data_IF_946424865330
#
_entry.id   IF_946424865330
#
_cell.length_a   1.000
_cell.length_b   1.000
_cell.length_c   1.000
_cell.angle_alpha   90.00
_cell.angle_beta   90.00
_cell.angle_gamma   90.00
#
_symmetry.space_group_name_H-M   'P 1'
#
loop_
_entity.id
_entity.type
_entity.pdbx_description
1 polymer ?
#
# COMPACT_ATOMS: atom_id res chain seq x y z
N UNK A 1 -8.37 -15.52 9.36
CA UNK A 1 -10.10 -15.43 8.75
C UNK A 1 -9.79 -14.29 7.75
N UNK A 2 -10.66 -14.48 6.92
CA UNK A 2 -10.87 -13.12 5.86
C UNK A 2 -11.68 -12.23 6.32
N UNK A 3 -10.95 -10.88 6.67
CA UNK A 3 -11.52 -9.83 7.22
C UNK A 3 -12.71 -9.06 5.78
N UNK A 4 -11.85 -8.87 4.75
CA UNK A 4 -12.59 -8.81 3.21
C UNK A 4 -12.56 -9.96 2.33
N UNK A 5 -13.25 -10.78 2.22
CA UNK A 5 -14.09 -11.92 0.84
C UNK A 5 -14.42 -10.86 -0.68
N UNK A 6 -14.11 -11.42 -1.62
CA UNK A 6 -14.95 -10.85 -2.70
C UNK A 6 -14.32 -12.22 -3.82
N UNK A 7 -15.42 -12.67 -4.45
CA UNK A 7 -15.20 -13.66 -5.34
C UNK A 7 -16.07 -12.88 -6.26
N UNK A 8 -15.75 -13.33 -7.85
CA UNK A 8 -16.20 -13.38 -9.26
C UNK A 8 -16.96 -12.06 -9.36
N UNK A 9 -16.03 -10.99 -9.05
CA UNK A 9 -16.78 -9.46 -9.39
C UNK A 9 -16.58 -8.93 -10.20
N UNK A 10 -17.55 -8.43 -10.87
CA UNK A 10 -17.94 -7.80 -12.17
C UNK A 10 -18.07 -6.70 -11.84
N UNK A 11 -17.65 -5.57 -12.69
CA UNK A 11 -18.16 -3.93 -13.33
C UNK A 11 -18.45 -3.70 -14.36
N UNK A 12 -18.60 -3.05 -15.18
CA UNK A 12 -19.04 -2.62 -16.88
C UNK A 12 -19.80 -0.53 -16.23
N UNK A 13 -19.03 -0.01 -16.74
CA UNK A 13 -19.81 1.61 -17.23
C UNK A 13 -19.94 1.44 -18.66
N UNK A 14 -20.93 1.67 -19.43
CA UNK A 14 -21.29 1.85 -20.66
C UNK A 14 -20.49 0.43 -21.35
N UNK A 15 -19.54 0.93 -22.07
CA UNK A 15 -18.91 -0.22 -23.12
C UNK A 15 -17.69 -0.51 -22.27
N UNK A 16 -17.02 0.03 -20.87
CA UNK A 16 -15.62 -0.43 -20.76
C UNK A 16 -16.08 -1.62 -19.40
N UNK A 17 -15.47 -2.17 -19.43
CA UNK A 17 -15.30 -3.71 -18.64
C UNK A 17 -14.25 -3.15 -17.31
N UNK A 18 -14.63 -2.21 -15.90
CA UNK A 18 -13.84 -2.40 -15.12
C UNK A 18 -13.25 -2.90 -14.66
N UNK A 19 -13.82 -4.38 -14.11
CA UNK A 19 -13.79 -5.21 -13.31
C UNK A 19 -14.00 -6.79 -13.91
N UNK A 20 -13.52 -7.47 -14.52
CA UNK A 20 -13.88 -9.14 -15.18
C UNK A 20 -13.11 -10.34 -14.27
N UNK A 21 -14.23 -10.65 -13.11
CA UNK A 21 -13.97 -11.46 -12.20
C UNK A 21 -13.03 -11.81 -11.38
N UNK A 22 -13.12 -10.13 -10.58
CA UNK A 22 -12.01 -9.72 -9.73
C UNK A 22 -12.50 -10.97 -8.03
N UNK A 23 -11.51 -11.51 -7.78
CA UNK A 23 -10.91 -12.33 -6.66
C UNK A 23 -10.18 -11.31 -5.35
N UNK A 24 -10.28 -11.54 -4.57
CA UNK A 24 -9.53 -10.82 -3.50
C UNK A 24 -9.69 -11.33 -2.11
N UNK A 25 -8.71 -11.65 -1.05
CA UNK A 25 -8.87 -11.99 -0.15
C UNK A 25 -8.31 -11.47 0.95
N UNK A 26 -8.65 -10.36 2.39
CA UNK A 26 -7.74 -9.33 3.22
C UNK A 26 -7.97 -10.01 4.40
N UNK A 27 -6.53 -10.69 4.55
CA UNK A 27 -6.58 -11.39 6.04
C UNK A 27 -6.62 -9.90 7.62
N UNK A 28 -7.31 -10.99 8.42
CA UNK A 28 -7.49 -10.22 9.82
C UNK A 28 -5.96 -9.41 10.32
N UNK A 29 -5.93 -8.06 10.59
CA UNK A 29 -4.80 -7.99 11.53
C UNK A 29 -3.57 -8.21 10.69
N UNK A 30 -3.69 -7.87 8.98
CA UNK A 30 -3.24 -7.21 8.15
C UNK A 30 -2.83 -5.54 7.51
N UNK A 31 -1.70 -5.25 7.31
CA UNK A 31 -1.80 -4.64 5.97
C UNK A 31 -1.97 -4.54 5.01
N UNK A 32 -2.76 -4.51 3.73
CA UNK A 32 -2.87 -5.17 2.89
C UNK A 32 -2.29 -3.97 1.72
N UNK A 33 -1.72 -3.99 0.75
CA UNK A 33 -1.44 -3.12 -0.32
C UNK A 33 -2.45 -3.33 -1.65
N UNK A 34 -3.23 -2.94 -1.85
CA UNK A 34 -4.16 -3.15 -3.17
C UNK A 34 -3.31 -2.23 -3.82
N UNK A 35 -2.48 -2.98 -5.13
CA UNK A 35 -1.88 -2.03 -6.17
C UNK A 35 -2.29 -2.12 -7.14
N UNK A 36 -2.25 -0.95 -8.06
CA UNK A 36 -2.45 -1.31 -10.03
C UNK A 36 -2.34 -0.04 -10.28
N UNK A 37 -2.05 0.28 -11.32
CA UNK A 37 -2.26 1.44 -11.86
C UNK A 37 -3.16 2.25 -12.05
N UNK A 38 -3.51 3.75 -12.37
CA UNK A 38 -4.44 4.80 -12.80
C UNK A 38 -5.52 4.19 -13.36
N UNK A 39 -7.06 3.96 -13.11
CA UNK A 39 -8.00 3.37 -13.69
C UNK A 39 -8.11 1.59 -13.78
N UNK A 40 -7.02 1.52 -12.99
CA UNK A 40 -7.63 -0.51 -12.96
C UNK A 40 -8.59 -0.99 -12.31
N UNK A 41 -9.66 -0.25 -11.51
CA UNK A 41 -10.59 -0.38 -10.79
C UNK A 41 -10.49 -0.07 -9.33
N UNK A 42 -9.30 0.28 -8.71
CA UNK A 42 -9.27 -0.11 -7.19
C UNK A 42 -10.16 0.60 -6.54
N UNK A 43 -10.34 2.16 -6.54
CA UNK A 43 -11.37 2.73 -6.38
C UNK A 43 -13.26 2.14 -6.68
N UNK A 44 -13.11 1.88 -7.86
CA UNK A 44 -14.75 0.76 -8.19
C UNK A 44 -14.40 -0.18 -7.05
N UNK A 45 -13.86 -0.89 -7.18
CA UNK A 45 -13.67 -2.13 -5.52
C UNK A 45 -13.82 -1.23 -4.08
N UNK A 46 -13.45 -0.39 -4.08
CA UNK A 46 -13.72 -0.22 -2.26
C UNK A 46 -15.24 0.55 -2.51
N UNK A 47 -15.69 1.57 -3.23
CA UNK A 47 -16.96 1.67 -3.62
C UNK A 47 -18.07 1.03 -3.24
N UNK A 48 -18.07 -0.43 -4.07
CA UNK A 48 -18.50 -1.31 -4.08
C UNK A 48 -18.21 -2.03 -2.74
N UNK A 49 -17.51 -2.29 -1.86
CA UNK A 49 -17.37 -2.92 -0.57
C UNK A 49 -18.26 -2.32 0.24
N UNK A 50 -17.87 -0.79 0.02
CA UNK A 50 -18.61 0.51 0.95
C UNK A 50 -20.67 0.26 0.74
N UNK A 51 -20.95 -0.47 -0.27
CA UNK A 51 -22.33 -1.09 -0.70
C UNK A 51 -22.71 0.59 -1.48
N UNK A 52 -21.59 1.51 -2.18
CA UNK A 52 -22.01 2.39 -2.11
C UNK A 52 -22.20 2.54 -4.31
N UNK A 53 -21.54 1.28 -4.88
CA UNK A 53 -21.71 1.13 -6.19
C UNK A 53 -22.28 0.04 -6.58
N UNK A 54 -23.02 -0.50 -7.02
CA UNK A 54 -23.48 -1.71 -7.25
C UNK A 54 -23.03 -2.55 -8.50
N UNK A 55 -22.32 -3.90 -8.02
CA UNK A 55 -21.58 -4.94 -8.57
C UNK A 55 -22.57 -5.42 -9.51
N UNK A 56 -22.21 -5.85 -10.58
CA UNK A 56 -22.64 -6.90 -11.96
C UNK A 56 -23.14 -7.56 -11.51
N UNK A 57 -22.33 -8.48 -11.31
CA UNK A 57 -22.19 -10.06 -10.82
C UNK A 57 -20.78 -10.16 -9.94
N UNK A 58 -20.88 -11.30 -9.10
CA UNK A 58 -20.35 -11.69 -7.59
C UNK A 58 -20.97 -11.51 -6.05
N UNK A 59 -19.80 -11.66 -5.66
CA UNK A 59 -19.93 -11.13 -4.13
C UNK A 59 -19.18 -11.03 -3.49
N UNK A 60 -19.29 -10.13 -2.24
CA UNK A 60 -18.45 -9.31 -1.63
C UNK A 60 -19.14 -9.65 -0.18
N UNK A 61 -18.54 -10.09 0.96
CA UNK A 61 -18.21 -10.33 2.28
C UNK A 61 -17.08 -9.86 3.57
N UNK A 62 -17.89 -8.88 4.04
CA UNK A 62 -16.84 -8.13 5.04
C UNK A 62 -17.59 -8.48 6.44
N UNK A 63 -16.14 -8.92 7.61
CA UNK A 63 -16.33 -9.76 8.68
C UNK A 63 -17.55 -10.80 8.91
N UNK A 64 -17.97 -11.80 7.80
CA UNK A 64 -18.48 -12.83 7.33
C UNK A 64 -19.83 -11.91 7.16
N UNK A 65 -20.42 -11.06 6.78
CA UNK A 65 -21.46 -10.20 6.28
C UNK A 65 -21.02 -9.93 5.30
N UNK A 66 -22.09 -10.84 4.05
CA UNK A 66 -22.22 -10.21 3.03
C UNK A 66 -23.07 -8.70 2.48
N UNK A 67 -22.27 -8.20 2.02
CA UNK A 67 -22.13 -6.46 1.10
C UNK A 67 -23.67 -6.77 0.68
N UNK A 68 -24.73 -5.58 0.55
CA UNK A 68 -25.88 -5.24 0.07
C UNK A 68 -25.68 -3.80 -0.54
N UNK A 69 -25.98 -3.76 -1.96
CA UNK A 69 -25.67 -2.13 -2.53
C UNK A 69 -26.90 -1.46 -1.76
N UNK A 70 -26.90 -0.27 -1.31
CA UNK A 70 -27.62 0.95 -0.93
C UNK A 70 -27.55 0.28 0.64
N UNK A 71 -27.71 -0.86 1.18
CA UNK A 71 -27.26 -0.95 2.81
C UNK A 71 -25.96 -0.89 3.62
N UNK A 72 -26.13 -0.31 4.29
CA UNK A 72 -25.06 0.12 5.21
C UNK A 72 -24.69 -0.36 6.72
N UNK A 73 -25.45 -2.28 6.55
CA UNK A 73 -25.01 -2.99 7.80
C UNK A 73 -23.92 -3.67 8.14
N UNK A 74 -22.72 -3.24 7.00
CA UNK A 74 -21.57 -4.09 6.99
C UNK A 74 -20.28 -2.58 7.18
N UNK A 75 -21.17 -1.43 6.69
CA UNK A 75 -20.11 -0.30 7.00
C UNK A 75 -20.15 0.42 8.54
N UNK A 76 -20.56 -0.61 9.62
CA UNK A 76 -20.23 -0.58 11.07
C UNK A 76 -19.01 -0.98 11.39
N UNK A 77 -18.60 -2.16 10.57
CA UNK A 77 -17.00 -2.59 10.48
C UNK A 77 -16.00 -1.91 9.65
N UNK A 78 -16.54 -0.46 9.25
CA UNK A 78 -15.77 0.28 7.93
C UNK A 78 -15.42 1.52 8.33
N UNK A 79 -14.18 1.61 8.31
CA UNK A 79 -13.60 3.53 8.17
C UNK A 79 -13.21 3.49 6.90
N UNK A 80 -13.83 4.59 6.01
CA UNK A 80 -13.05 4.69 5.22
C UNK A 80 -12.26 6.07 5.00
N UNK A 81 -10.94 6.31 4.31
CA UNK A 81 -10.51 7.47 3.62
C UNK A 81 -10.77 7.73 2.44
N UNK A 82 -11.28 8.66 1.70
CA UNK A 82 -10.99 8.96 0.43
C UNK A 82 -9.81 9.37 -0.30
N UNK A 83 -9.41 9.37 -1.39
CA UNK A 83 -8.30 10.24 -1.85
C UNK A 83 -7.91 11.34 -1.44
N UNK A 84 -9.33 12.34 -1.85
CA UNK A 84 -9.55 13.81 -1.60
C UNK A 84 -10.33 13.71 -0.23
N UNK A 85 -10.20 13.81 0.86
CA UNK A 85 -11.09 13.66 2.15
C UNK A 85 -11.45 15.38 2.48
N UNK A 86 -12.89 15.79 2.32
CA UNK A 86 -13.70 16.68 2.54
C UNK A 86 -14.11 16.64 3.92
N UNK A 87 -14.19 18.49 4.54
CA UNK A 87 -14.56 18.89 5.48
C UNK A 87 -15.23 20.18 5.74
N UNK A 88 -15.85 20.19 6.80
CA UNK A 88 -16.18 22.37 6.90
C UNK A 88 -15.18 22.65 7.70
N UNK A 89 -14.90 23.28 6.37
CA UNK A 89 -13.52 24.26 6.33
C UNK A 89 -13.51 25.31 7.41
N UNK A 90 -14.34 25.46 8.28
CA UNK A 90 -15.15 26.27 9.44
C UNK A 90 -14.75 26.04 10.92
N UNK A 91 -14.74 24.82 11.02
CA UNK A 91 -14.49 24.22 12.36
C UNK A 91 -12.87 23.67 12.21
N UNK A 92 -12.26 23.36 13.52
CA UNK A 92 -11.30 22.82 14.00
C UNK A 92 -11.48 21.45 13.69
N UNK A 93 -10.12 20.66 14.02
CA UNK A 93 -10.29 19.52 13.87
C UNK A 93 -10.99 18.88 15.32
N UNK A 94 -10.75 19.26 16.29
CA UNK A 94 -11.81 18.53 17.17
C UNK A 94 -12.99 18.74 17.42
N UNK A 95 -13.46 19.78 16.90
CA UNK A 95 -15.13 20.13 16.45
C UNK A 95 -15.85 19.49 15.47
N UNK A 96 -14.77 18.56 14.26
CA UNK A 96 -15.27 18.07 13.44
C UNK A 96 -15.10 16.57 13.92
N UNK A 97 -14.51 15.99 14.55
CA UNK A 97 -14.28 14.98 15.25
C UNK A 97 -15.66 14.30 16.08
N UNK A 98 -15.51 15.61 17.19
CA UNK A 98 -17.22 15.53 17.69
C UNK A 98 -18.56 15.36 17.37
N UNK A 99 -18.40 16.28 16.19
CA UNK A 99 -19.43 16.07 15.15
C UNK A 99 -19.79 15.42 14.72
N UNK A 100 -18.66 14.41 14.03
CA UNK A 100 -18.73 12.72 13.63
C UNK A 100 -19.33 12.22 14.79
N UNK A 101 -18.96 12.09 16.10
CA UNK A 101 -19.13 11.18 17.03
C UNK A 101 -20.76 11.32 17.26
N UNK A 102 -21.25 12.64 17.15
CA UNK A 102 -22.34 12.93 17.98
C UNK A 102 -23.40 12.12 16.61
N UNK A 103 -22.86 12.53 15.52
CA UNK A 103 -23.78 11.74 14.22
C UNK A 103 -24.00 10.37 14.06
N UNK A 104 -22.86 9.75 14.81
CA UNK A 104 -22.19 8.28 14.79
C UNK A 104 -23.82 7.90 16.41
N UNK A 105 -24.32 9.07 16.98
CA UNK A 105 -24.54 8.44 18.45
C UNK A 105 -23.85 8.08 19.66
N UNK A 106 -22.54 8.66 19.65
CA UNK A 106 -21.53 8.32 20.87
C UNK A 106 -22.07 8.96 22.00
N UNK A 107 -21.94 8.83 22.89
CA UNK A 107 -22.17 9.32 24.71
C UNK A 107 -21.04 10.40 24.39
N UNK A 108 -21.72 11.94 25.40
CA UNK A 108 -20.50 12.89 25.48
C UNK A 108 -19.47 12.42 25.74
N UNK A 109 -18.92 11.88 26.78
CA UNK A 109 -17.81 11.40 27.50
C UNK A 109 -17.09 10.56 26.78
N UNK A 110 -17.39 9.50 26.06
CA UNK A 110 -17.20 8.73 25.26
C UNK A 110 -16.46 9.28 23.91
N UNK A 111 -17.27 10.06 23.64
CA UNK A 111 -16.96 10.65 22.48
C UNK A 111 -15.76 11.94 22.63
N UNK A 112 -15.65 12.00 23.59
CA UNK A 112 -14.18 13.31 24.38
C UNK A 112 -12.93 12.41 23.99
N UNK A 113 -13.30 11.18 25.51
CA UNK A 113 -12.61 10.72 25.31
C UNK A 113 -11.15 10.08 23.75
N UNK A 114 -12.54 9.63 22.99
CA UNK A 114 -12.19 9.10 21.53
C UNK A 114 -11.51 10.14 20.87
N UNK A 115 -12.08 11.59 20.97
CA UNK A 115 -11.37 12.13 19.71
C UNK A 115 -10.16 12.74 20.30
N UNK A 116 -9.87 12.76 21.53
CA UNK A 116 -8.73 13.18 22.13
C UNK A 116 -7.47 11.49 22.11
N UNK A 117 -7.77 11.15 22.29
CA UNK A 117 -7.15 9.93 21.42
C UNK A 117 -6.93 9.87 20.41
N UNK A 118 -7.65 9.85 19.03
CA UNK A 118 -7.32 9.97 17.98
C UNK A 118 -6.82 11.28 17.17
N UNK A 119 -6.93 12.52 18.22
CA UNK A 119 -6.27 13.74 17.65
C UNK A 119 -4.90 13.99 18.30
N UNK A 120 -4.12 13.06 19.12
CA UNK A 120 -3.11 12.91 19.89
C UNK A 120 -2.48 11.53 18.58
N UNK A 121 -3.46 10.45 18.16
CA UNK A 121 -3.11 9.58 17.17
C UNK A 121 -2.11 10.08 15.61
N UNK A 122 -2.75 11.14 15.39
CA UNK A 122 -3.01 11.66 13.62
C UNK A 122 -1.71 13.36 14.33
N UNK A 123 -1.62 13.17 15.45
CA UNK A 123 -0.16 14.30 15.97
C UNK A 123 -1.31 15.53 15.40
N UNK A 124 -2.57 15.94 15.82
CA UNK A 124 -3.39 17.15 15.68
C UNK A 124 -3.89 17.80 17.34
N UNK A 125 -3.79 17.15 18.06
CA UNK A 125 -4.22 17.51 19.71
C UNK A 125 -4.08 19.17 19.32
N UNK A 126 -2.80 19.64 19.51
CA UNK A 126 -2.64 20.83 19.80
C UNK A 126 -2.99 21.85 18.38
N UNK A 127 -3.55 21.29 17.47
CA UNK A 127 -3.90 21.58 16.58
C UNK A 127 -5.15 22.88 16.52
N UNK A 128 -5.36 24.26 17.00
CA UNK A 128 -6.47 25.08 16.75
C UNK A 128 -7.10 26.06 16.12
N UNK A 129 -6.37 25.80 14.76
CA UNK A 129 -6.92 26.53 13.54
C UNK A 129 -8.43 25.73 13.05
N UNK A 130 -8.64 26.53 12.09
CA UNK A 130 -9.70 25.85 11.06
C UNK A 130 -9.20 25.02 9.92
N UNK A 131 -9.91 23.83 9.79
CA UNK A 131 -9.64 23.20 8.96
C UNK A 131 -9.43 23.34 7.40
N UNK A 132 -10.06 24.65 6.90
CA UNK A 132 -9.79 25.59 5.56
C UNK A 132 -8.20 26.08 5.76
N UNK A 133 -7.41 26.47 6.85
CA UNK A 133 -5.51 26.54 6.48
C UNK A 133 -4.76 25.00 6.79
N UNK A 134 -5.47 24.15 6.41
CA UNK A 134 -5.25 23.01 6.89
C UNK A 134 -4.51 22.52 5.27
N UNK A 135 -3.02 21.74 5.60
CA UNK A 135 -2.13 21.61 5.12
C UNK A 135 -2.61 20.32 4.17
N UNK A 136 -2.53 19.37 2.91
CA UNK A 136 -2.91 18.31 2.77
C UNK A 136 -2.94 16.90 3.50
N UNK A 137 -1.80 16.97 4.01
CA UNK A 137 -1.65 15.65 5.10
C UNK A 137 -2.09 15.92 6.35
N UNK A 138 -2.64 17.35 6.70
CA UNK A 138 -3.38 17.27 8.03
C UNK A 138 -4.54 16.69 7.66
N UNK A 139 -5.30 17.21 6.48
CA UNK A 139 -6.57 16.81 6.08
C UNK A 139 -6.37 15.53 5.49
N UNK A 140 -5.44 14.60 5.20
CA UNK A 140 -5.17 12.84 5.61
C UNK A 140 -5.18 12.80 6.47
N UNK A 141 -4.25 12.95 8.07
CA UNK A 141 -4.60 12.58 8.99
C UNK A 141 -5.71 12.90 10.30
N UNK A 142 -6.66 13.65 9.54
CA UNK A 142 -7.81 14.10 10.21
C UNK A 142 -8.52 13.07 9.42
N UNK A 143 -8.59 12.58 8.45
CA UNK A 143 -9.92 11.67 7.96
C UNK A 143 -9.10 10.28 8.56
N UNK A 144 -8.20 9.68 8.42
CA UNK A 144 -7.81 8.68 9.32
C UNK A 144 -8.41 8.93 10.69
N UNK A 145 -8.15 10.44 11.21
CA UNK A 145 -9.23 9.89 12.54
C UNK A 145 -10.51 9.84 12.58
N UNK A 146 -11.30 10.64 11.60
CA UNK A 146 -12.26 10.48 11.35
C UNK A 146 -13.09 9.14 10.93
N UNK A 147 -12.24 8.43 10.03
CA UNK A 147 -12.41 7.05 9.56
C UNK A 147 -12.20 5.79 10.88
N UNK A 148 -11.07 6.38 11.71
CA UNK A 148 -11.15 5.31 12.80
C UNK A 148 -11.80 5.56 13.99
N UNK A 149 -12.79 6.84 14.46
CA UNK A 149 -13.64 7.19 15.16
C UNK A 149 -14.58 6.09 15.50
N UNK A 150 -15.21 5.22 15.08
CA UNK A 150 -16.49 4.12 15.12
C UNK A 150 -15.32 2.74 15.48
N UNK A 151 -13.84 3.13 15.72
CA UNK A 151 -13.59 1.56 16.12
C UNK A 151 -13.37 0.24 14.73
N UNK A 152 -13.51 0.57 13.70
CA UNK A 152 -13.92 -0.19 12.82
C UNK A 152 -12.76 -1.32 12.62
N UNK A 153 -13.16 -2.29 12.45
CA UNK A 153 -12.21 -3.71 12.22
C UNK A 153 -11.58 -3.83 10.61
N UNK A 154 -12.09 -3.10 9.70
CA UNK A 154 -11.47 -2.87 8.70
C UNK A 154 -11.91 -1.00 8.44
N UNK A 155 -10.37 -0.94 8.46
CA UNK A 155 -10.20 0.76 7.45
C UNK A 155 -9.77 0.38 6.32
N UNK A 156 -10.50 0.90 5.28
CA UNK A 156 -10.20 1.66 3.70
C UNK A 156 -9.73 2.64 3.51
N UNK A 157 -8.38 2.74 2.76
CA UNK A 157 -7.69 3.95 2.10
C UNK A 157 -7.64 4.10 1.01
N UNK A 158 -8.51 5.32 0.43
CA UNK A 158 -7.83 5.27 -1.24
C UNK A 158 -6.97 6.10 -1.51
N UNK A 159 -5.80 5.98 -2.28
CA UNK A 159 -4.41 6.34 -2.11
C UNK A 159 -3.81 7.32 -1.04
N UNK A 160 -4.37 6.76 0.39
CA UNK A 160 -3.74 7.82 1.50
C UNK A 160 -2.51 8.69 1.22
N UNK A 161 -1.49 8.32 0.60
CA UNK A 161 -0.38 9.23 0.35
C UNK A 161 -0.16 10.02 -0.81
N UNK A 162 -0.75 9.87 -1.97
CA UNK A 162 -1.06 10.37 -2.95
C UNK A 162 -0.50 11.89 -3.05
N UNK A 163 -0.16 12.72 -3.56
CA UNK A 163 0.33 14.10 -4.18
C UNK A 163 1.09 14.60 -2.52
N UNK A 164 1.62 13.67 -1.49
CA UNK A 164 2.08 14.10 -0.21
C UNK A 164 3.46 14.26 -0.12
N UNK A 165 4.39 15.02 0.32
CA UNK A 165 5.93 15.08 0.32
C UNK A 165 6.48 14.22 1.12
N UNK A 166 7.40 13.48 1.41
CA UNK A 166 7.88 12.78 1.70
C UNK A 166 7.50 12.39 3.68
N UNK A 167 7.98 13.76 3.74
CA UNK A 167 7.50 14.38 5.69
C UNK A 167 6.12 13.49 5.82
N UNK A 168 5.02 14.09 4.94
CA UNK A 168 3.74 13.95 5.31
C UNK A 168 3.03 12.49 4.84
N UNK A 169 4.18 11.68 4.06
CA UNK A 169 3.91 10.39 3.53
C UNK A 169 4.39 9.32 4.49
N UNK A 170 5.70 9.69 5.57
CA UNK A 170 6.32 8.84 6.52
C UNK A 170 5.18 9.14 7.51
N UNK A 171 4.54 10.54 8.03
CA UNK A 171 3.48 10.31 9.04
C UNK A 171 2.55 9.62 8.74
N UNK A 172 1.85 9.27 7.59
CA UNK A 172 0.73 8.72 7.19
C UNK A 172 0.92 7.14 7.08
N UNK A 173 1.92 6.37 6.80
CA UNK A 173 2.56 5.36 6.72
C UNK A 173 2.72 4.41 8.78
N UNK A 174 3.00 5.68 9.35
CA UNK A 174 3.61 5.42 10.22
C UNK A 174 1.99 5.56 11.46
N UNK A 175 1.13 6.33 10.94
CA UNK A 175 0.07 6.02 11.62
C UNK A 175 -0.64 4.47 11.89
N UNK A 176 -0.74 4.41 10.22
CA UNK A 176 -1.34 2.79 9.26
C UNK A 176 -0.72 2.02 10.47
N UNK A 177 0.41 2.26 10.60
CA UNK A 177 1.34 1.24 11.37
C UNK A 177 1.23 0.79 12.89
N UNK A 178 1.02 1.70 13.19
CA UNK A 178 0.19 1.90 14.97
C UNK A 178 -0.53 1.29 14.92
N UNK A 179 -2.11 1.33 14.28
CA UNK A 179 -3.31 0.69 14.06
C UNK A 179 -3.15 -1.18 13.73
N UNK A 180 -2.30 -1.17 13.36
CA UNK A 180 -2.22 -2.60 12.66
C UNK A 180 -3.30 -3.83 13.72
N UNK A 181 -2.53 -3.66 14.88
CA UNK A 181 -2.91 -4.80 15.97
C UNK A 181 -4.31 -4.65 16.43
N UNK A 182 -5.24 -3.47 16.18
CA UNK A 182 -6.52 -3.28 16.07
C UNK A 182 -7.37 -3.54 15.20
N UNK A 183 -6.76 -2.95 13.67
CA UNK A 183 -7.86 -3.07 12.86
C UNK A 183 -7.07 -3.51 11.13
N UNK A 184 -8.04 -4.18 10.55
CA UNK A 184 -7.39 -4.41 9.59
C UNK A 184 -7.33 -3.74 8.58
N UNK A 185 -6.07 -3.12 7.72
CA UNK A 185 -5.81 -2.44 6.92
C UNK A 185 -5.76 -2.51 5.48
N UNK A 186 -6.81 -2.13 4.52
CA UNK A 186 -6.56 -1.94 2.96
C UNK A 186 -6.55 -0.42 2.28
N UNK A 187 -5.54 -0.36 1.69
CA UNK A 187 -4.72 0.89 0.90
C UNK A 187 -4.73 0.46 -0.20
N UNK A 188 -5.28 1.20 -0.81
CA UNK A 188 -5.03 1.54 -2.43
C UNK A 188 -3.44 2.38 -2.55
N UNK A 189 -2.77 1.94 -3.78
CA UNK A 189 -1.68 2.83 -3.77
C UNK A 189 -1.02 2.51 -5.29
N UNK A 190 -0.33 3.28 -5.81
CA UNK A 190 0.65 2.71 -7.13
C UNK A 190 1.75 3.00 -6.77
N UNK A 191 2.34 3.67 -5.51
CA UNK A 191 3.65 3.94 -4.79
C UNK A 191 4.05 2.58 -3.96
N UNK A 192 4.33 2.02 -4.66
CA UNK A 192 5.44 0.66 -4.05
C UNK A 192 6.00 0.67 -3.22
N UNK A 193 6.77 1.69 -2.67
CA UNK A 193 8.02 2.04 -2.17
C UNK A 193 7.04 2.23 -0.56
N UNK A 194 5.72 2.66 -0.31
CA UNK A 194 4.88 2.84 0.47
C UNK A 194 4.43 1.06 0.85
N UNK A 195 4.11 0.36 -0.32
CA UNK A 195 3.89 -1.39 0.44
C UNK A 195 5.14 -2.19 0.69
N UNK A 196 6.07 -1.81 0.12
CA UNK A 196 7.25 -2.33 0.72
C UNK A 196 7.65 -1.43 2.11
N UNK A 197 7.05 -0.91 2.42
CA UNK A 197 7.80 -0.01 3.86
C UNK A 197 7.13 -0.69 4.96
N UNK A 198 5.44 -0.82 4.74
CA UNK A 198 4.44 -1.56 5.45
C UNK A 198 3.27 -2.42 5.65
N UNK A 199 3.54 -3.01 4.37
CA UNK A 199 2.31 -4.07 3.83
C UNK A 199 2.88 -5.39 4.19
N UNK A 200 1.83 -6.11 4.83
CA UNK A 200 2.46 -7.73 5.37
C UNK A 200 1.67 -8.43 4.03
N UNK A 201 0.22 -7.99 3.43
CA UNK A 201 0.04 -8.79 2.32
C UNK A 201 -0.25 -7.95 0.94
N UNK A 202 -0.25 -8.69 -0.55
CA UNK A 202 -0.54 -7.41 -1.53
C UNK A 202 -1.45 -8.52 -2.64
N UNK A 203 -1.34 -7.24 -3.10
CA UNK A 203 -2.57 -7.71 -4.39
C UNK A 203 -1.90 -7.13 -5.63
N UNK A 204 -1.98 -7.76 -6.48
CA UNK A 204 -1.42 -6.64 -7.86
C UNK A 204 -2.79 -6.41 -9.08
N UNK A 205 -3.64 -5.41 -8.88
CA UNK A 205 -4.64 -5.95 -9.67
C UNK A 205 -4.69 -4.84 -11.20
N UNK A 206 -4.74 -5.87 -12.12
CA UNK A 206 -4.26 -5.41 -13.72
C UNK A 206 -5.57 -5.43 -14.66
N UNK A 207 -6.32 -4.54 -15.11
CA UNK A 207 -7.39 -4.51 -16.19
C UNK A 207 -8.48 -5.49 -15.57
N UNK A 208 -8.74 -4.60 -14.31
CA UNK A 208 -9.65 -5.24 -13.89
C UNK A 208 -9.97 -7.02 -12.85
N UNK A 209 -8.49 -7.27 -12.63
CA UNK A 209 -8.30 -9.37 -12.42
C UNK A 209 -7.09 -8.53 -11.51
N UNK A 210 -7.11 -9.67 -10.26
CA UNK A 210 -5.82 -9.87 -9.38
C UNK A 210 -4.94 -10.81 -10.03
N UNK A 211 -3.69 -10.13 -10.94
CA UNK A 211 -3.03 -11.36 -11.47
C UNK A 211 -2.40 -12.21 -10.24
N UNK A 212 -1.87 -11.30 -9.00
CA UNK A 212 -1.57 -12.49 -7.85
C UNK A 212 -1.80 -10.95 -6.71
N UNK A 213 -1.67 -12.32 -5.17
CA UNK A 213 -2.02 -11.88 -4.25
C UNK A 213 -1.47 -12.39 -3.16
N UNK A 214 -1.02 -12.35 -1.89
CA UNK A 214 -0.52 -12.84 -0.49
C UNK A 214 0.40 -12.42 -0.06
N UNK A 215 1.46 -13.04 0.91
CA UNK A 215 2.15 -12.37 1.89
C UNK A 215 3.34 -11.86 1.09
N UNK A 216 3.76 -10.37 1.41
CA UNK A 216 4.53 -9.65 0.50
C UNK A 216 6.03 -10.34 0.72
N UNK A 217 6.31 -10.85 1.19
CA UNK A 217 7.32 -11.86 2.01
C UNK A 217 8.12 -13.25 0.94
N UNK A 218 6.23 -14.23 0.61
CA UNK A 218 5.89 -15.10 0.27
C UNK A 218 6.42 -14.59 -1.60
N UNK A 219 5.74 -13.60 -2.09
CA UNK A 219 6.20 -13.17 -3.24
C UNK A 219 7.36 -12.77 -3.70
N UNK A 220 7.99 -12.07 -2.48
CA UNK A 220 9.27 -11.79 -2.93
C UNK A 220 9.87 -13.08 -3.13
N UNK A 221 10.20 -13.79 -2.13
CA UNK A 221 10.80 -15.11 -2.09
C UNK A 221 10.38 -16.11 -3.17
N UNK A 222 9.44 -16.11 -4.00
CA UNK A 222 8.66 -16.72 -5.52
C UNK A 222 9.64 -16.28 -6.94
N UNK A 223 9.70 -14.89 -6.84
CA UNK A 223 10.60 -14.11 -7.79
C UNK A 223 11.92 -13.89 -7.46
N UNK A 224 12.92 -14.54 -6.65
CA UNK A 224 13.85 -14.15 -6.35
C UNK A 224 14.77 -14.35 -6.99
N UNK A 225 15.29 -12.63 -7.55
CA UNK A 225 16.28 -12.85 -9.00
C UNK A 225 17.60 -13.94 -8.49
N UNK A 226 18.42 -14.87 -9.53
CA UNK A 226 19.16 -15.40 -8.98
C UNK A 226 20.04 -14.23 -9.80
N UNK A 227 20.15 -13.18 -9.60
CA UNK A 227 21.36 -12.26 -9.74
C UNK A 227 22.08 -11.50 -8.92
N UNK A 228 23.25 -11.00 -8.95
CA UNK A 228 24.03 -10.20 -7.88
C UNK A 228 23.90 -8.85 -8.34
N UNK A 229 24.44 -8.23 -7.79
CA UNK A 229 24.56 -6.49 -8.01
C UNK A 229 26.27 -6.27 -7.22
N UNK A 230 27.19 -6.02 -8.33
CA UNK A 230 28.38 -5.61 -7.84
C UNK A 230 28.75 -4.13 -7.76
N UNK A 231 29.46 -3.40 -6.90
CA UNK A 231 29.66 -2.05 -7.55
C UNK A 231 31.21 -1.65 -7.33
N UNK A 232 31.85 -0.97 -8.02
CA UNK A 232 33.35 -1.00 -7.72
C UNK A 232 33.94 0.25 -7.34
N UNK A 233 34.73 0.81 -6.72
CA UNK A 233 35.33 2.06 -6.64
C UNK A 233 35.65 3.29 -7.99
N UNK A 234 35.75 2.30 -8.69
CA UNK A 234 36.09 3.37 -10.54
C UNK A 234 35.50 2.40 -11.81
N UNK A 235 36.11 3.26 -12.77
CA UNK A 235 35.02 2.87 -13.48
C UNK A 235 35.95 1.91 -14.29
N UNK A 236 37.69 1.95 -13.93
CA UNK A 236 38.71 0.95 -14.72
C UNK A 236 38.83 -0.29 -13.80
N UNK A 237 38.27 -0.45 -12.57
CA UNK A 237 37.84 -1.50 -11.68
C UNK A 237 36.78 -2.30 -12.06
N UNK A 238 35.85 -1.89 -12.41
CA UNK A 238 34.85 -1.97 -13.35
C UNK A 238 34.79 -2.60 -14.89
N UNK A 239 35.89 -2.34 -15.64
CA UNK A 239 35.85 -2.95 -17.31
C UNK A 239 36.69 -3.83 -16.98
N UNK A 240 37.88 -4.04 -15.66
CA UNK A 240 38.68 -5.22 -15.44
C UNK A 240 37.67 -6.43 -15.61
N UNK A 241 36.52 -6.02 -14.47
CA UNK A 241 35.91 -7.07 -14.26
C UNK A 241 34.92 -7.58 -15.36
N UNK A 242 34.41 -6.57 -16.22
CA UNK A 242 33.27 -6.92 -17.68
C UNK A 242 34.45 -7.68 -18.30
N UNK A 243 35.47 -7.32 -18.36
CA UNK A 243 36.90 -8.07 -19.49
C UNK A 243 36.87 -9.27 -19.17
N UNK A 244 36.53 -9.59 -17.90
CA UNK A 244 37.19 -11.01 -17.66
C UNK A 244 36.27 -11.44 -17.12
N UNK A 245 34.98 -10.95 -17.10
CA UNK A 245 33.44 -12.15 -17.33
C UNK A 245 32.83 -11.12 -17.80
N UNK A 246 32.64 -11.91 -18.81
CA UNK A 246 31.53 -11.51 -20.15
C UNK A 246 30.10 -11.23 -19.78
N UNK A 247 29.97 -11.73 -19.16
CA UNK A 247 28.45 -12.69 -19.03
C UNK A 247 28.30 -11.40 -17.83
N UNK A 248 28.36 -10.43 -17.22
CA UNK A 248 28.11 -9.30 -16.45
C UNK A 248 27.57 -7.65 -17.35
N UNK A 249 26.70 -7.61 -16.54
CA UNK A 249 25.90 -6.42 -17.45
C UNK A 249 26.18 -5.01 -16.98
N UNK A 250 26.52 -4.31 -17.44
CA UNK A 250 26.22 -2.94 -16.70
C UNK A 250 25.03 -2.31 -16.32
N UNK A 251 24.64 -1.98 -15.18
CA UNK A 251 23.78 -1.15 -14.93
C UNK A 251 23.81 -0.15 -14.72
N UNK A 252 24.91 0.47 -14.21
CA UNK A 252 25.36 1.70 -13.44
C UNK A 252 26.56 2.34 -13.86
N UNK A 253 27.13 3.42 -13.65
CA UNK A 253 27.96 3.88 -13.59
C UNK A 253 29.38 3.23 -13.36
N UNK A 254 29.09 2.46 -12.22
CA UNK A 254 29.95 1.62 -11.59
C UNK A 254 29.40 -0.05 -11.31
N UNK A 255 28.42 0.13 -11.79
CA UNK A 255 27.73 -1.42 -11.44
C UNK A 255 27.44 -2.30 -12.36
N UNK A 256 27.73 -3.35 -11.69
CA UNK A 256 27.85 -4.79 -12.72
C UNK A 256 26.34 -5.70 -11.97
N UNK A 257 25.43 -6.00 -13.18
CA UNK A 257 24.59 -7.73 -12.61
C UNK A 257 25.31 -8.37 -13.13
N UNK A 258 24.84 -9.83 -12.71
CA UNK A 258 25.44 -11.19 -13.12
C UNK A 258 24.35 -12.31 -12.02
N UNK A 259 24.58 -13.26 -13.39
CA UNK A 259 23.64 -14.72 -12.65
C UNK A 259 24.58 -15.66 -11.90
N UNK A 260 25.10 -16.23 -11.07
CA UNK A 260 25.68 -17.61 -11.05
C UNK A 260 25.47 -18.60 -12.24
N UNK A 261 26.56 -19.12 -12.86
CA UNK A 261 26.47 -20.14 -14.28
C UNK A 261 27.79 -20.09 -14.50
N UNK A 262 28.20 -19.99 -15.33
CA UNK A 262 29.69 -20.10 -15.58
C UNK A 262 30.90 -19.75 -14.57
N UNK A 263 30.61 -18.60 -13.92
CA UNK A 263 31.34 -18.53 -12.74
C UNK A 263 30.67 -18.45 -11.48
N UNK A 264 31.17 -18.91 -10.18
CA UNK A 264 30.44 -18.35 -8.94
C UNK A 264 30.77 -17.03 -7.92
N UNK A 265 30.18 -16.55 -7.09
CA UNK A 265 30.09 -15.69 -6.42
C UNK A 265 31.74 -15.62 -5.67
N UNK A 266 32.28 -16.35 -5.29
CA UNK A 266 33.27 -17.01 -4.86
C UNK A 266 34.74 -16.53 -5.78
N UNK A 267 34.36 -17.09 -7.18
CA UNK A 267 35.14 -17.27 -8.13
C UNK A 267 35.62 -15.52 -8.57
N UNK A 268 34.39 -14.42 -8.28
CA UNK A 268 34.86 -13.14 -8.69
C UNK A 268 35.15 -12.67 -7.70
N UNK A 269 35.10 -12.89 -6.70
CA UNK A 269 35.36 -12.63 -5.25
C UNK A 269 36.87 -12.91 -4.79
N UNK A 270 37.58 -13.97 -5.66
CA UNK A 270 38.90 -14.50 -5.18
C UNK A 270 39.83 -13.49 -6.41
N UNK A 271 39.02 -13.19 -7.73
CA UNK A 271 39.73 -12.12 -8.76
C UNK A 271 39.71 -11.07 -8.08
N UNK A 272 39.05 -10.50 -7.25
CA UNK A 272 38.37 -9.21 -7.06
C UNK A 272 39.63 -8.98 -6.46
N UNK A 273 40.00 -9.78 -4.94
CA UNK A 273 41.13 -9.78 -3.60
C UNK A 273 42.28 -9.86 -4.12
N UNK A 274 42.86 -10.88 -5.43
CA UNK A 274 43.98 -10.93 -5.94
C UNK A 274 44.33 -9.70 -7.08
N UNK A 275 43.55 -8.95 -7.74
CA UNK A 275 43.66 -7.88 -8.59
C UNK A 275 43.60 -6.93 -7.54
N UNK A 276 43.39 -6.89 -5.77
CA UNK A 276 42.96 -5.57 -5.41
C UNK A 276 41.89 -4.39 -5.94
N UNK A 277 40.71 -5.33 -6.68
CA UNK A 277 39.67 -4.38 -7.17
C UNK A 277 39.22 -3.83 -6.39
N UNK A 278 39.03 -2.32 -5.75
CA UNK A 278 37.82 -1.62 -5.16
C UNK A 278 36.99 -2.19 -5.22
N UNK A 279 36.56 -3.24 -3.87
CA UNK A 279 34.68 -3.66 -4.06
C UNK A 279 33.93 -2.93 -2.97
N UNK A 280 33.06 -2.17 -3.25
CA UNK A 280 32.12 -0.94 -2.31
C UNK A 280 31.09 -2.30 -2.23
N UNK A 281 30.61 -2.82 -3.13
CA UNK A 281 29.38 -3.63 -2.45
C UNK A 281 29.36 -4.43 -3.21
N UNK A 282 28.80 -5.86 -2.53
CA UNK A 282 28.29 -6.99 -3.85
C UNK A 282 27.02 -7.32 -2.79
N UNK A 283 25.78 -7.75 -3.25
CA UNK A 283 24.64 -8.02 -2.69
C UNK A 283 24.01 -9.23 -4.04
N UNK A 284 23.39 -9.98 -3.30
CA UNK A 284 21.95 -10.69 -4.25
C UNK A 284 20.97 -9.32 -4.47
N UNK A 285 20.57 -9.32 -5.57
CA UNK A 285 19.27 -8.87 -6.47
C UNK A 285 18.28 -9.05 -5.61
N UNK A 286 17.78 -8.27 -4.58
CA UNK A 286 16.61 -8.42 -4.29
C UNK A 286 15.29 -8.12 -5.17
N UNK A 287 14.36 -8.70 -5.72
CA UNK A 287 13.58 -8.24 -6.93
C UNK A 287 12.38 -7.02 -6.19
N UNK A 288 12.55 -6.20 -6.36
CA UNK A 288 11.89 -4.79 -6.18
C UNK A 288 10.78 -5.07 -6.69
N UNK A 289 9.38 -4.66 -6.20
CA UNK A 289 7.86 -4.68 -6.01
C UNK A 289 7.82 -4.13 -7.64
N UNK A 290 8.51 -3.12 -7.81
CA UNK A 290 8.70 -2.39 -9.27
C UNK A 290 8.64 -3.24 -10.27
N UNK A 291 9.83 -4.50 -10.54
CA UNK A 291 9.83 -5.09 -11.49
C UNK A 291 9.09 -6.46 -11.41
N UNK A 292 8.31 -6.82 -9.99
CA UNK A 292 7.25 -7.74 -10.08
C UNK A 292 5.97 -7.41 -10.82
N UNK A 293 5.52 -5.33 -10.21
CA UNK A 293 4.83 -5.03 -11.11
C UNK A 293 4.91 -5.30 -12.39
N UNK A 294 5.51 -4.99 -13.00
CA UNK A 294 5.99 -4.92 -14.37
C UNK A 294 5.71 -6.35 -15.59
N UNK A 295 6.53 -7.47 -14.21
CA UNK A 295 6.26 -8.72 -15.11
C UNK A 295 4.73 -8.92 -14.62
N UNK A 296 3.84 -8.75 -13.99
CA UNK A 296 2.28 -8.72 -13.92
C UNK A 296 1.45 -8.53 -14.81
N UNK A 297 2.11 -6.87 -15.02
CA UNK A 297 1.20 -6.24 -16.21
C UNK A 297 1.59 -6.21 -17.65
N UNK A 298 2.63 -7.28 -18.00
CA UNK A 298 3.45 -7.74 -19.03
C UNK A 298 2.58 -8.85 -19.64
N UNK A 299 2.06 -9.30 -18.83
CA UNK A 299 1.46 -10.90 -19.08
C UNK A 299 -0.26 -10.88 -19.00
#
# INVERSE_FOLDING_TARGET
MDMLYISDLYKRFSDKKVLNGLNLSVPEHSIFGFIGKNGAGKTTTMKMVLGLLKADAGEIIVNGEKVVYGQTTTNRYIGYLPDVPEFYPFMTAAEYLHFCGEIIGMKRTENEERCNELLELVGLVNETHHIKGFSRGMKQRLGIAQALLNRPKLLICDEPTSALDPVGRKEILDILLAIREQTTVLFSTHILSDVERICTDVAFLNSGVVGVQGKLSDIKTRYRSEEYQLETGNDTDMLILQQTFPNMQQIGRNQLVFCEGDYTVFDILRFIADRHIALLKLERAEPTLESLFMEVVEK
#
